data_IF_327903738294
#
_entry.id   IF_327903738294
#
_cell.length_a   1.000
_cell.length_b   1.000
_cell.length_c   1.000
_cell.angle_alpha   90.00
_cell.angle_beta   90.00
_cell.angle_gamma   90.00
#
_symmetry.space_group_name_H-M   'P 1'
#
loop_
_entity.id
_entity.type
_entity.pdbx_description
1 polymer ?
#
# COMPACT_ATOMS: atom_id res chain seq x y z
N UNK A 1 -8.83 -3.53 7.70
CA UNK A 1 -8.11 -5.15 7.73
C UNK A 1 -6.47 -4.85 8.09
N UNK A 2 -5.91 -4.05 6.98
CA UNK A 2 -4.82 -3.74 6.91
C UNK A 2 -3.95 -3.83 8.64
N UNK A 3 -3.81 -3.40 9.46
CA UNK A 3 -3.72 -3.38 11.22
C UNK A 3 -3.44 -4.76 11.60
N UNK A 4 -4.14 -5.47 11.22
CA UNK A 4 -4.33 -6.93 11.63
C UNK A 4 -3.61 -7.63 10.69
N UNK A 5 -3.36 -7.53 9.28
CA UNK A 5 -2.65 -7.91 8.30
C UNK A 5 -1.36 -7.95 8.92
N UNK A 6 -0.64 -6.77 9.39
CA UNK A 6 0.52 -6.25 9.41
C UNK A 6 1.06 -6.70 10.10
N UNK A 7 0.06 -6.76 11.63
CA UNK A 7 0.54 -7.52 12.80
C UNK A 7 0.39 -9.01 13.50
N UNK A 8 -0.61 -9.75 12.45
CA UNK A 8 -0.62 -11.21 12.34
C UNK A 8 0.73 -11.59 12.32
N UNK A 9 0.99 -13.11 13.40
CA UNK A 9 1.98 -13.98 12.62
C UNK A 9 1.73 -14.74 11.93
N UNK A 10 0.66 -15.17 11.77
CA UNK A 10 0.13 -16.12 10.36
C UNK A 10 -0.84 -15.35 9.34
N UNK A 11 -1.10 -16.34 8.25
CA UNK A 11 -1.37 -15.56 7.18
C UNK A 11 -2.34 -16.60 6.39
N UNK A 12 -2.45 -17.78 7.08
CA UNK A 12 -3.38 -18.95 6.06
C UNK A 12 -4.71 -18.31 6.08
N UNK A 13 -5.28 -19.20 5.10
CA UNK A 13 -6.51 -19.24 4.47
C UNK A 13 -7.95 -18.98 5.54
N UNK A 14 -7.70 -19.25 6.64
CA UNK A 14 -8.64 -19.28 7.57
C UNK A 14 -8.16 -17.94 8.83
N UNK A 15 -7.19 -17.97 9.23
CA UNK A 15 -6.81 -16.67 9.78
C UNK A 15 -7.18 -15.54 8.64
N UNK A 16 -7.03 -15.61 7.42
CA UNK A 16 -7.62 -14.43 6.38
C UNK A 16 -8.72 -14.15 6.43
N UNK A 17 -9.70 -15.41 6.42
CA UNK A 17 -11.37 -14.95 6.34
C UNK A 17 -11.86 -14.34 7.93
N UNK A 18 -10.98 -14.77 8.64
CA UNK A 18 -11.79 -14.48 9.92
C UNK A 18 -11.07 -12.89 10.43
N UNK A 19 -10.35 -12.40 9.70
CA UNK A 19 -9.79 -11.26 9.95
C UNK A 19 -10.52 -10.34 8.74
N UNK A 20 -11.42 -10.79 7.45
CA UNK A 20 -11.79 -10.03 6.70
C UNK A 20 -13.42 -10.02 7.30
N UNK A 21 -13.89 -11.21 8.28
CA UNK A 21 -15.15 -11.16 8.75
C UNK A 21 -15.30 -10.19 9.89
N UNK A 22 -13.80 -9.60 10.50
CA UNK A 22 -13.95 -9.06 11.54
C UNK A 22 -13.95 -7.53 11.06
N UNK A 23 -13.54 -7.28 9.75
CA UNK A 23 -13.31 -6.25 9.10
C UNK A 23 -14.62 -5.81 8.59
N UNK A 24 -15.50 -6.39 8.93
CA UNK A 24 -16.86 -6.52 8.32
C UNK A 24 -17.08 -6.80 6.78
N UNK A 25 -16.26 -7.07 6.45
CA UNK A 25 -16.56 -7.82 4.55
C UNK A 25 -17.00 -8.68 4.45
N UNK A 26 -17.81 -9.08 3.04
CA UNK A 26 -18.23 -10.46 2.39
C UNK A 26 -17.71 -11.31 2.38
N UNK A 27 -17.66 -12.33 3.11
CA UNK A 27 -16.65 -13.17 3.41
C UNK A 27 -16.74 -14.30 2.22
N UNK A 28 -17.73 -14.48 1.76
CA UNK A 28 -17.78 -15.57 0.11
C UNK A 28 -17.62 -14.77 -0.84
N UNK A 29 -17.81 -13.75 -1.03
CA UNK A 29 -16.99 -12.92 -1.74
C UNK A 29 -15.34 -12.39 -2.04
N UNK A 30 -14.51 -12.78 -0.67
CA UNK A 30 -13.52 -12.52 -0.31
C UNK A 30 -12.81 -13.84 -0.59
N UNK A 31 -13.19 -15.11 -0.11
CA UNK A 31 -12.80 -16.30 -0.55
C UNK A 31 -13.26 -16.43 -2.43
N UNK A 32 -14.09 -15.89 -2.93
CA UNK A 32 -13.89 -15.75 -4.29
C UNK A 32 -12.90 -14.92 -4.81
N UNK A 33 -12.53 -13.90 -4.04
CA UNK A 33 -11.41 -13.38 -4.78
C UNK A 33 -10.01 -13.73 -4.51
N UNK A 34 -10.06 -14.52 -3.91
CA UNK A 34 -8.87 -15.14 -3.16
C UNK A 34 -8.17 -15.87 -4.33
N UNK A 35 -9.29 -16.66 -5.38
CA UNK A 35 -8.67 -17.14 -6.56
C UNK A 35 -8.79 -16.93 -7.75
N UNK A 36 -9.60 -15.04 -7.69
CA UNK A 36 -9.83 -14.83 -9.17
C UNK A 36 -8.32 -14.15 -9.93
N UNK A 37 -8.72 -14.51 -11.07
CA UNK A 37 -7.81 -13.82 -12.27
C UNK A 37 -7.59 -12.51 -12.19
N UNK A 38 -8.72 -12.52 -12.21
CA UNK A 38 -8.85 -10.54 -12.26
C UNK A 38 -8.10 -10.38 -11.04
N UNK A 39 -8.24 -10.24 -9.62
CA UNK A 39 -7.29 -10.26 -8.62
C UNK A 39 -5.83 -10.36 -8.86
N UNK A 40 -5.56 -11.78 -9.43
CA UNK A 40 -3.85 -11.91 -9.64
C UNK A 40 -3.47 -10.97 -10.96
N UNK A 41 -4.03 -10.40 -11.68
CA UNK A 41 -3.78 -9.30 -13.00
C UNK A 41 -3.55 -8.18 -12.29
N UNK A 42 -4.19 -8.03 -11.21
CA UNK A 42 -3.98 -6.57 -10.91
C UNK A 42 -3.02 -6.57 -9.77
N UNK A 43 -3.33 -7.46 -9.13
CA UNK A 43 -1.67 -7.37 -7.95
C UNK A 43 -0.04 -7.56 -9.20
N UNK A 44 -0.33 -8.23 -10.06
CA UNK A 44 0.61 -8.35 -11.35
C UNK A 44 1.24 -6.80 -11.86
N UNK A 45 -0.19 -6.11 -12.19
CA UNK A 45 0.16 -4.55 -12.67
C UNK A 45 0.45 -3.83 -11.43
N UNK A 46 -0.24 -3.81 -10.09
CA UNK A 46 0.71 -3.29 -8.80
C UNK A 46 2.51 -3.31 -9.11
N UNK A 47 2.51 -4.78 -8.96
CA UNK A 47 3.83 -5.18 -8.86
C UNK A 47 4.82 -4.40 -10.75
N UNK A 48 4.21 -3.99 -11.50
CA UNK A 48 5.41 -4.01 -12.69
C UNK A 48 4.91 -2.00 -12.19
N UNK A 49 3.94 -1.82 -11.52
CA UNK A 49 4.04 -0.31 -11.36
C UNK A 49 5.07 -0.03 -10.52
N UNK A 50 5.14 -0.46 -8.89
CA UNK A 50 5.92 -0.48 -8.12
C UNK A 50 7.72 -0.52 -8.93
N UNK A 51 7.66 -1.29 -9.87
CA UNK A 51 9.34 -1.83 -10.02
C UNK A 51 9.39 -0.65 -11.36
N UNK A 52 8.39 0.19 -11.89
CA UNK A 52 8.62 0.68 -13.01
C UNK A 52 8.71 2.54 -12.23
N UNK A 53 8.51 2.62 -10.71
CA UNK A 53 8.49 3.86 -10.03
C UNK A 53 10.16 3.77 -9.21
N UNK A 54 10.56 2.82 -9.54
CA UNK A 54 12.06 2.66 -8.55
C UNK A 54 11.28 2.03 -7.59
N UNK A 55 10.23 1.63 -6.80
CA UNK A 55 10.43 0.88 -5.48
C UNK A 55 10.63 -0.66 -5.71
N UNK A 56 11.51 -0.74 -5.69
CA UNK A 56 12.24 -2.32 -5.39
C UNK A 56 12.72 -3.40 -4.46
N UNK A 57 11.88 -2.73 -3.21
CA UNK A 57 11.86 -2.93 -1.45
C UNK A 57 10.74 -2.60 -1.05
N UNK A 58 10.51 -2.97 -0.18
CA UNK A 58 9.69 -2.43 1.20
C UNK A 58 10.36 -1.63 2.33
N UNK A 59 9.50 -0.96 2.88
CA UNK A 59 9.00 0.18 2.53
C UNK A 59 9.53 0.98 1.87
N UNK A 60 9.05 1.45 0.61
CA UNK A 60 9.52 2.77 -0.13
C UNK A 60 8.76 3.51 -0.41
N UNK A 61 8.82 5.14 0.10
CA UNK A 61 7.97 6.18 -0.10
C UNK A 61 8.17 6.96 -1.06
N UNK A 62 7.23 8.44 -1.55
CA UNK A 62 7.03 9.05 -2.52
C UNK A 62 6.39 9.96 -2.07
N UNK A 63 7.06 11.37 -1.78
CA UNK A 63 6.39 12.49 -2.05
C UNK A 63 6.58 13.90 -3.11
N UNK A 64 5.42 13.76 -3.66
CA UNK A 64 5.35 14.66 -5.19
C UNK A 64 5.86 14.50 -5.78
N UNK A 65 6.40 12.76 -6.36
CA UNK A 65 7.11 12.26 -7.27
C UNK A 65 8.45 11.99 -6.78
N UNK A 66 8.92 12.78 -5.74
CA UNK A 66 10.13 12.43 -5.29
C UNK A 66 10.23 11.33 -4.12
N UNK A 67 11.44 10.56 -4.64
CA UNK A 67 11.44 9.35 -3.42
C UNK A 67 12.10 9.77 -1.84
N UNK A 68 11.79 9.54 -1.13
CA UNK A 68 12.24 9.67 0.12
C UNK A 68 13.05 9.26 0.64
N UNK A 69 13.99 8.39 1.03
CA UNK A 69 14.86 7.76 1.30
C UNK A 69 14.89 7.82 3.03
N UNK A 70 14.48 6.95 4.16
CA UNK A 70 14.87 7.13 5.61
C UNK A 70 13.61 6.36 6.11
N UNK A 71 13.40 6.97 7.30
CA UNK A 71 11.94 6.69 8.47
C UNK A 71 10.87 6.85 8.45
N UNK A 72 9.90 6.60 8.56
CA UNK A 72 8.71 7.40 8.82
C UNK A 72 8.94 8.85 9.47
N UNK A 73 10.22 9.04 10.54
CA UNK A 73 10.11 10.62 11.20
C UNK A 73 10.38 11.50 9.71
N UNK A 74 11.45 11.09 9.08
CA UNK A 74 12.09 11.63 7.85
C UNK A 74 10.80 11.90 7.03
N UNK A 75 9.98 10.83 6.35
CA UNK A 75 8.66 11.57 5.87
C UNK A 75 7.64 12.32 6.35
N UNK A 76 7.54 12.56 7.99
CA UNK A 76 7.12 13.15 8.35
C UNK A 76 7.25 14.62 8.28
N UNK A 77 8.19 14.75 8.42
CA UNK A 77 9.26 16.09 8.11
C UNK A 77 9.19 16.78 6.82
N UNK A 78 9.37 15.34 6.05
CA UNK A 78 9.28 16.28 4.37
C UNK A 78 7.93 16.31 4.45
N UNK A 79 6.96 15.79 4.73
CA UNK A 79 5.07 16.81 4.61
C UNK A 79 5.58 17.92 5.18
N UNK A 80 5.38 18.25 6.24
CA UNK A 80 5.72 19.59 7.18
C UNK A 80 6.44 20.36 6.00
N UNK A 81 7.63 20.25 5.90
CA UNK A 81 8.84 21.01 4.75
C UNK A 81 7.54 21.47 3.35
N UNK A 82 7.07 20.00 2.95
CA UNK A 82 6.37 20.03 1.92
C UNK A 82 5.44 21.55 1.76
N UNK A 83 4.24 21.38 3.04
CA UNK A 83 3.63 22.39 3.65
C UNK A 83 4.06 23.80 3.79
N UNK A 84 4.86 24.19 4.31
CA UNK A 84 5.55 24.90 4.73
C UNK A 84 6.36 25.84 3.12
N UNK A 85 6.72 25.05 2.25
CA UNK A 85 7.10 25.95 1.06
C UNK A 85 5.86 26.17 -0.03
N UNK A 86 6.35 27.32 -0.56
CA UNK A 86 5.30 28.02 -1.08
C UNK A 86 5.09 27.34 -2.92
N UNK A 87 3.76 26.22 -2.46
CA UNK A 87 3.35 25.84 -3.89
C UNK A 87 3.53 27.34 -5.19
N UNK A 88 4.56 26.89 -6.09
CA UNK A 88 4.40 27.50 -6.95
C UNK A 88 5.29 27.06 -8.64
N UNK A 89 5.43 26.86 -10.03
CA UNK A 89 3.39 27.41 -10.36
C UNK A 89 3.85 26.16 -11.07
N UNK A 90 2.21 26.17 -11.77
CA UNK A 90 2.03 25.38 -12.73
C UNK A 90 2.33 25.84 -14.02
N UNK A 91 3.03 25.01 -14.68
CA UNK A 91 3.06 25.16 -16.16
C UNK A 91 3.58 23.61 -16.63
N UNK A 92 3.13 23.38 -18.00
CA UNK A 92 2.62 24.32 -18.88
C UNK A 92 1.64 23.24 -19.42
#
# INVERSE_FOLDING_TARGET
MHQRLLAADDLDGDALVAMAAAAGLDTGRFVADLDSPAVADRVDADLRSARNSGADGTPTFFLDGHRIDGSLVDIIAAVERSLAAPTGPKGR
#
